data_IF_628790153622
#
_entry.id   IF_628790153622
#
_cell.length_a   1.000
_cell.length_b   1.000
_cell.length_c   1.000
_cell.angle_alpha   90.00
_cell.angle_beta   90.00
_cell.angle_gamma   90.00
#
_symmetry.space_group_name_H-M   'P 1'
#
loop_
_entity.id
_entity.type
_entity.pdbx_description
1 polymer ?
#
# COMPACT_ATOMS: atom_id res chain seq x y z
N UNK A 1 -1.55 8.24 -1.80
CA UNK A 1 -1.02 8.26 -0.37
C UNK A 1 -2.11 6.99 0.80
N UNK A 2 -3.46 7.57 0.19
CA UNK A 2 -4.27 6.10 1.61
C UNK A 2 -3.75 5.24 1.09
N UNK A 3 -4.19 4.16 1.62
CA UNK A 3 -4.05 2.48 1.93
C UNK A 3 -5.19 1.76 2.59
N UNK A 4 -6.11 2.12 3.22
CA UNK A 4 -7.46 1.36 3.91
C UNK A 4 -6.32 0.92 4.65
N UNK A 5 -7.29 -0.65 4.64
CA UNK A 5 -6.63 -1.89 5.75
C UNK A 5 -5.61 -2.74 5.45
N UNK A 6 -4.45 -1.80 5.82
CA UNK A 6 -2.97 -2.05 5.88
C UNK A 6 -2.61 -2.51 7.03
N UNK A 7 -1.32 -3.14 7.94
CA UNK A 7 -1.01 -3.46 8.95
C UNK A 7 0.01 -2.53 8.52
N UNK A 8 0.40 -2.46 10.30
CA UNK A 8 1.52 -1.34 10.48
C UNK A 8 2.45 -2.18 10.11
N UNK A 9 3.06 -3.25 10.42
CA UNK A 9 4.34 -4.21 9.05
C UNK A 9 4.26 -4.00 8.07
N UNK A 10 3.11 -3.80 7.28
CA UNK A 10 2.93 -3.83 5.87
C UNK A 10 2.74 -2.17 5.17
N UNK A 11 2.82 -1.74 6.04
CA UNK A 11 2.96 -0.03 6.06
C UNK A 11 4.59 0.15 5.76
N UNK A 12 5.15 -0.42 6.78
CA UNK A 12 6.99 -0.22 7.05
C UNK A 12 7.45 -0.69 5.97
N UNK A 13 7.34 -2.05 5.67
CA UNK A 13 7.67 -2.81 4.17
C UNK A 13 7.71 -1.92 3.00
N UNK A 14 6.39 -1.20 3.02
CA UNK A 14 5.94 -0.22 1.85
C UNK A 14 7.00 0.32 1.94
N UNK A 15 7.09 1.36 2.94
CA UNK A 15 7.74 2.63 3.18
C UNK A 15 9.09 2.37 3.11
N UNK A 16 9.73 1.42 3.37
CA UNK A 16 10.87 1.13 3.40
C UNK A 16 11.51 0.55 2.45
N UNK A 17 11.10 0.57 1.00
CA UNK A 17 11.15 0.00 0.17
C UNK A 17 12.24 1.16 -1.18
N UNK A 18 13.00 0.83 -1.83
CA UNK A 18 14.00 1.40 -2.56
C UNK A 18 13.46 2.83 -3.02
N UNK A 19 12.23 2.60 -3.62
CA UNK A 19 10.95 3.75 -4.95
C UNK A 19 10.59 4.90 -3.71
N UNK A 20 10.94 4.60 -2.30
CA UNK A 20 10.67 5.70 -1.27
C UNK A 20 11.57 6.46 -0.79
N UNK A 21 11.56 7.73 -0.21
CA UNK A 21 12.29 8.41 -0.19
C UNK A 21 12.27 8.95 1.08
N UNK A 22 12.95 9.44 1.91
CA UNK A 22 13.15 10.53 3.09
C UNK A 22 11.94 11.13 3.10
N UNK A 23 10.46 11.30 4.05
CA UNK A 23 9.72 12.18 4.06
C UNK A 23 8.05 11.29 3.61
N UNK A 24 8.94 10.01 2.58
CA UNK A 24 7.60 9.50 2.12
C UNK A 24 6.66 8.91 3.09
N UNK A 25 5.24 9.08 2.81
CA UNK A 25 3.92 8.56 4.08
C UNK A 25 2.95 7.98 3.04
N UNK A 26 2.57 7.36 4.31
CA UNK A 26 1.02 6.81 4.04
C UNK A 26 0.45 6.97 4.83
N UNK A 27 -1.25 6.84 4.40
CA UNK A 27 -2.24 7.01 5.50
C UNK A 27 -2.84 5.76 5.36
N UNK A 28 -3.41 4.71 6.48
CA UNK A 28 -4.43 3.69 6.47
C UNK A 28 -5.13 3.51 7.44
N UNK A 29 -6.24 2.90 7.29
CA UNK A 29 -7.02 2.87 9.06
C UNK A 29 -6.36 2.41 10.00
N UNK A 30 -6.63 2.62 11.44
CA UNK A 30 -6.42 1.97 12.27
C UNK A 30 -6.55 0.70 12.81
N UNK A 31 -5.78 -0.09 13.53
CA UNK A 31 -5.71 -1.35 13.99
C UNK A 31 -6.89 -1.66 15.18
N UNK A 32 -6.43 -0.42 15.71
CA UNK A 32 -6.97 -0.12 17.44
C UNK A 32 -8.00 0.40 17.77
N UNK A 33 -8.72 0.63 16.84
CA UNK A 33 -10.50 1.80 17.02
C UNK A 33 -10.66 1.96 15.62
N UNK A 34 -11.93 1.72 15.33
CA UNK A 34 -12.72 1.74 14.34
C UNK A 34 -12.68 3.42 14.22
N UNK A 35 -12.73 3.93 12.44
CA UNK A 35 -12.82 5.46 12.77
C UNK A 35 -11.72 6.16 12.72
N UNK A 36 -10.62 5.78 13.63
CA UNK A 36 -9.54 6.76 13.46
C UNK A 36 -8.43 5.79 12.16
N UNK A 37 -7.83 6.56 11.95
CA UNK A 37 -6.51 6.30 11.11
C UNK A 37 -5.15 6.32 11.17
N UNK A 38 -4.28 6.18 10.49
CA UNK A 38 -2.73 5.99 11.24
C UNK A 38 -1.94 6.69 9.91
N UNK A 39 -0.97 7.90 10.19
CA UNK A 39 -0.14 8.10 9.27
C UNK A 39 1.20 7.71 9.70
N UNK A 40 1.68 6.70 8.35
CA UNK A 40 2.99 6.12 8.79
C UNK A 40 3.95 7.32 7.70
N UNK A 41 5.50 7.49 7.88
CA UNK A 41 6.20 8.63 7.40
C UNK A 41 7.53 7.92 7.47
N UNK A 42 8.24 7.85 6.31
CA UNK A 42 9.39 7.44 6.54
C UNK A 42 10.32 8.41 7.36
N UNK A 43 11.63 8.13 8.01
CA UNK A 43 12.65 8.77 8.50
C UNK A 43 13.84 8.36 8.43
N UNK A 44 14.55 8.67 7.63
CA UNK A 44 15.64 7.59 6.79
C UNK A 44 15.02 6.27 6.81
N UNK A 45 16.04 5.08 7.62
CA UNK A 45 15.91 3.96 7.68
C UNK A 45 14.42 3.23 8.90
N UNK A 46 13.90 4.38 9.49
CA UNK A 46 12.65 3.89 10.17
C UNK A 46 11.22 4.14 9.50
N UNK A 47 10.61 3.85 10.42
CA UNK A 47 9.02 4.71 10.13
C UNK A 47 8.64 4.40 11.13
N UNK A 48 8.75 6.09 11.45
CA UNK A 48 7.32 6.62 12.25
C UNK A 48 5.77 6.18 12.51
N UNK A 49 4.69 6.41 13.37
CA UNK A 49 3.47 6.48 13.20
C UNK A 49 2.83 7.05 14.24
N UNK A 50 2.13 7.87 13.31
CA UNK A 50 1.17 9.10 14.09
C UNK A 50 -0.20 8.60 14.07
N UNK A 51 -0.86 8.87 15.20
CA UNK A 51 -2.65 8.51 15.06
C UNK A 51 -3.45 9.78 14.86
N UNK A 52 -4.04 9.51 13.62
CA UNK A 52 -4.90 10.35 13.36
C UNK A 52 -6.17 10.09 14.01
N UNK A 53 -6.89 11.43 14.86
CA UNK A 53 -8.22 10.50 15.45
C UNK A 53 -9.19 11.43 15.12
N UNK A 54 -10.85 11.54 14.93
CA UNK A 54 -11.77 11.76 14.35
C UNK A 54 -12.12 12.85 15.25
N UNK A 55 -12.97 14.00 15.49
CA UNK A 55 -14.03 14.68 16.61
C UNK A 55 -15.08 14.05 15.69
N UNK A 56 -15.85 14.77 17.09
CA UNK A 56 -17.12 14.00 17.16
C UNK A 56 -17.74 15.10 16.26
N UNK A 57 -17.89 16.27 15.77
CA UNK A 57 -18.27 17.01 15.00
C UNK A 57 -17.68 17.00 13.63
N UNK A 58 -16.97 16.21 13.37
CA UNK A 58 -16.39 15.87 11.60
C UNK A 58 -15.12 17.07 11.79
N UNK A 59 -14.12 15.77 12.37
CA UNK A 59 -12.61 16.73 11.79
C UNK A 59 -11.90 15.69 12.20
N UNK A 60 -10.13 16.15 12.28
CA UNK A 60 -8.93 15.34 11.72
C UNK A 60 -8.18 15.97 12.52
N UNK A 61 -7.29 15.17 13.36
CA UNK A 61 -6.41 15.88 14.10
C UNK A 61 -4.70 15.06 14.61
N UNK A 62 -3.99 14.84 14.81
CA UNK A 62 -3.11 14.23 15.11
C UNK A 62 -2.53 14.92 16.52
N UNK A 63 -2.22 16.05 16.67
CA UNK A 63 -2.30 16.68 18.00
C UNK A 63 -3.35 17.61 18.17
N UNK A 64 -3.92 18.06 19.65
CA UNK A 64 -5.47 18.55 19.66
C UNK A 64 -4.82 20.15 19.00
N UNK A 65 -4.30 20.73 19.26
CA UNK A 65 -3.70 21.79 18.62
C UNK A 65 -4.23 22.28 16.92
N UNK A 66 -3.96 21.52 16.11
CA UNK A 66 -4.72 21.87 15.27
C UNK A 66 -5.20 20.67 14.76
N UNK A 67 -6.86 21.06 14.06
CA UNK A 67 -7.60 20.47 13.48
C UNK A 67 -7.77 20.65 11.84
N UNK A 68 -8.43 19.53 11.31
CA UNK A 68 -8.83 19.36 9.88
C UNK A 68 -9.68 18.97 9.18
N UNK A 69 -10.66 19.52 8.51
CA UNK A 69 -11.97 18.89 8.02
C UNK A 69 -12.03 17.68 7.48
N UNK A 70 -10.48 17.64 6.32
CA UNK A 70 -10.00 16.61 5.66
C UNK A 70 -8.63 15.90 5.29
N UNK A 71 -8.33 14.63 5.88
CA UNK A 71 -7.31 14.11 5.57
C UNK A 71 -6.55 14.77 4.50
N UNK A 72 -6.95 15.52 3.80
CA UNK A 72 -5.72 16.37 2.50
C UNK A 72 -5.45 17.20 3.05
N UNK A 73 -6.30 18.32 3.85
CA UNK A 73 -5.95 19.41 4.40
C UNK A 73 -5.26 19.12 5.46
N UNK A 74 -4.93 17.68 6.48
CA UNK A 74 -4.15 17.39 7.21
C UNK A 74 -2.89 17.04 6.71
N UNK A 75 -2.46 16.68 5.33
CA UNK A 75 -1.35 16.25 4.34
C UNK A 75 -0.76 17.31 4.16
N UNK A 76 -1.59 18.34 3.45
CA UNK A 76 -1.05 19.54 2.91
C UNK A 76 -0.46 20.40 4.23
N UNK A 77 -1.11 20.29 5.28
CA UNK A 77 -0.63 21.10 6.45
C UNK A 77 0.77 20.77 6.54
N UNK A 78 1.35 19.57 6.82
CA UNK A 78 2.38 18.72 7.43
C UNK A 78 3.15 18.31 6.34
N UNK A 79 2.81 18.91 4.99
CA UNK A 79 4.09 19.31 3.73
C UNK A 79 4.49 20.02 4.07
N UNK A 80 3.88 21.22 4.47
CA UNK A 80 4.29 22.44 4.60
C UNK A 80 5.22 22.76 6.24
N UNK A 81 4.81 22.00 6.96
CA UNK A 81 5.90 22.30 8.64
C UNK A 81 5.19 21.04 8.86
N UNK A 82 6.80 20.42 9.60
CA UNK A 82 6.68 19.50 10.49
C UNK A 82 5.69 19.90 11.53
N UNK A 83 5.41 20.71 12.07
CA UNK A 83 4.58 20.95 13.17
C UNK A 83 4.61 19.38 14.25
N UNK A 84 5.76 19.41 14.66
CA UNK A 84 5.59 18.09 15.67
C UNK A 84 6.07 17.06 15.23
N UNK A 85 5.89 16.95 13.98
CA UNK A 85 6.45 15.50 13.39
C UNK A 85 7.56 15.05 12.85
N UNK A 86 8.16 14.14 13.02
CA UNK A 86 9.55 13.97 12.73
C UNK A 86 10.64 14.59 11.24
N UNK A 87 9.38 14.38 10.74
CA UNK A 87 10.17 15.20 9.34
C UNK A 87 8.69 15.86 8.60
N UNK A 88 9.15 16.43 7.55
CA UNK A 88 7.93 17.05 6.81
C UNK A 88 7.35 16.32 6.06
N UNK A 89 6.00 16.21 5.44
CA UNK A 89 5.31 15.57 4.44
C UNK A 89 6.05 15.46 2.91
N UNK A 90 6.65 14.45 2.70
CA UNK A 90 7.08 15.08 0.89
C UNK A 90 6.48 14.26 -0.17
N UNK A 91 6.52 13.02 -0.29
CA UNK A 91 6.44 11.74 -1.58
C UNK A 91 5.24 11.20 -0.87
N UNK A 92 3.97 10.84 -1.85
CA UNK A 92 2.90 9.87 -1.39
C UNK A 92 3.71 8.31 -1.41
N UNK A 93 3.63 7.68 -0.77
CA UNK A 93 4.22 5.87 -0.93
C UNK A 93 3.61 5.72 -2.02
N UNK A 94 4.67 4.84 -3.00
CA UNK A 94 4.34 3.90 -4.13
C UNK A 94 3.67 3.19 -3.76
N UNK A 95 2.15 2.97 -4.75
CA UNK A 95 1.16 1.92 -4.95
C UNK A 95 2.02 0.87 -5.75
N UNK A 96 2.76 -0.19 -5.17
CA UNK A 96 3.13 -1.15 -6.13
C UNK A 96 2.07 -1.95 -6.19
N UNK A 97 0.92 -1.85 -6.77
CA UNK A 97 -0.26 -2.92 -6.91
C UNK A 97 0.82 -4.02 -7.12
N UNK A 98 0.43 -5.11 -6.05
CA UNK A 98 0.56 -6.48 -6.61
C UNK A 98 -0.19 -6.78 -8.31
N UNK A 99 0.65 -6.33 -9.05
CA UNK A 99 0.38 -7.42 -10.17
C UNK A 99 -0.01 -9.09 -9.68
N UNK A 100 -1.71 -8.82 -10.04
CA UNK A 100 -2.19 -10.39 -9.99
C UNK A 100 -1.80 -11.54 -10.47
N UNK A 101 -0.51 -12.15 -9.97
CA UNK A 101 0.59 -13.12 -10.33
C UNK A 101 -0.86 -14.19 -11.04
N UNK A 102 -1.61 -13.86 -11.02
CA UNK A 102 -2.76 -14.91 -11.35
C UNK A 102 -2.85 -15.16 -12.76
N UNK A 103 -2.27 -13.60 -13.25
CA UNK A 103 -2.58 -13.40 -15.43
C UNK A 103 -1.42 -14.49 -15.82
N UNK A 104 -0.35 -14.47 -15.34
CA UNK A 104 0.72 -15.39 -15.75
C UNK A 104 1.00 -16.80 -15.34
N UNK A 105 0.32 -17.27 -13.99
CA UNK A 105 0.62 -18.54 -13.80
C UNK A 105 -0.75 -19.14 -14.70
N UNK A 106 -1.83 -18.60 -15.40
CA UNK A 106 -3.00 -19.07 -16.13
C UNK A 106 -2.21 -19.25 -17.26
N UNK A 107 -1.85 -18.32 -17.80
CA UNK A 107 -0.99 -18.43 -19.25
C UNK A 107 -0.10 -19.68 -19.17
N UNK A 108 0.84 -19.66 -18.62
CA UNK A 108 1.49 -20.92 -18.22
C UNK A 108 1.04 -21.97 -17.89
N UNK A 109 -0.02 -21.87 -16.96
CA UNK A 109 -0.95 -23.62 -17.11
C UNK A 109 -1.76 -23.96 -18.22
N UNK A 110 -2.01 -22.90 -19.18
CA UNK A 110 -2.75 -23.31 -20.23
C UNK A 110 -1.80 -23.41 -21.46
N UNK A 111 -0.58 -23.24 -21.16
CA UNK A 111 0.70 -23.20 -22.46
C UNK A 111 1.05 -24.71 -21.98
N UNK A 112 1.24 -25.24 -20.60
CA UNK A 112 1.52 -26.51 -20.49
C UNK A 112 0.30 -27.48 -20.67
N UNK A 113 -1.12 -27.19 -20.51
CA UNK A 113 -1.85 -27.73 -20.69
C UNK A 113 -1.91 -28.32 -22.67
N UNK A 114 -1.26 -27.43 -23.15
CA UNK A 114 -1.32 -27.59 -24.89
C UNK A 114 -0.35 -28.72 -25.34
N UNK A 115 0.36 -28.93 -24.01
CA UNK A 115 2.03 -30.17 -24.58
C UNK A 115 1.46 -31.57 -24.52
N UNK A 116 0.29 -31.83 -23.78
CA UNK A 116 -0.30 -33.13 -23.95
C UNK A 116 -1.20 -33.39 -24.49
N UNK A 117 -1.83 -32.58 -25.23
CA UNK A 117 -2.71 -32.92 -26.57
C UNK A 117 -1.92 -33.23 -27.96
N UNK A 118 -0.55 -32.77 -28.26
CA UNK A 118 -0.12 -32.56 -29.15
C UNK A 118 0.78 -34.26 -28.75
N UNK A 119 1.26 -34.86 -27.67
CA UNK A 119 1.79 -35.62 -28.03
C UNK A 119 0.28 -37.28 -28.47
N UNK A 120 -0.85 -36.87 -27.44
CA UNK A 120 -2.09 -37.76 -28.23
C UNK A 120 -2.30 -37.85 -29.47
N UNK A 121 -2.12 -36.82 -30.32
CA UNK A 121 -2.08 -36.22 -31.60
C UNK A 121 -1.53 -36.98 -32.40
N UNK A 122 -0.01 -37.04 -32.04
CA UNK A 122 1.44 -38.12 -32.73
C UNK A 122 1.17 -39.48 -32.38
N UNK A 123 0.35 -39.76 -31.33
CA UNK A 123 0.15 -41.32 -31.06
C UNK A 123 -0.85 -41.82 -31.92
N UNK A 124 -2.05 -41.73 -32.32
CA UNK A 124 -3.26 -41.39 -32.99
C UNK A 124 -3.01 -41.66 -34.52
N UNK A 125 -1.75 -41.33 -35.24
CA UNK A 125 -1.32 -41.89 -36.28
C UNK A 125 -0.55 -43.06 -36.53
N UNK A 126 -0.38 -43.39 -35.66
CA UNK A 126 0.73 -44.70 -35.81
C UNK A 126 0.04 -46.06 -35.68
N UNK A 127 -0.98 -46.44 -34.90
CA UNK A 127 -1.99 -47.21 -34.41
C UNK A 127 -2.77 -47.66 -35.57
N UNK A 128 -3.15 -47.02 -36.96
CA UNK A 128 -3.87 -47.53 -38.27
C UNK A 128 -3.62 -47.60 -39.08
N UNK A 129 -2.06 -47.77 -39.13
CA UNK A 129 -1.47 -48.10 -40.58
C UNK A 129 -1.70 -49.34 -40.32
#
# INVERSE_FOLDING_TARGET
WYFRKIKRIEAEKKLLLPENEHGAFLIRDSESRHNDYSLSVRDGDTVKHYRIRQLDEGGFFIARRTTFRTLQELVEHYSKDSDGLCVNLCKPCVQVKAESKTRHLFLLALMTSNQTLQLCYVCALYIFG
#
